data_IF_580009603815
#
_entry.id   IF_580009603815
#
_cell.length_a   1.000
_cell.length_b   1.000
_cell.length_c   1.000
_cell.angle_alpha   90.00
_cell.angle_beta   90.00
_cell.angle_gamma   90.00
#
_symmetry.space_group_name_H-M   'P 1'
#
loop_
_entity.id
_entity.type
_entity.pdbx_description
1 polymer ?
#
# COMPACT_ATOMS: atom_id res chain seq x y z
N UNK A 1 21.91 -63.89 43.58
CA UNK A 1 22.18 -63.27 41.74
C UNK A 1 20.87 -62.40 41.23
N UNK A 2 21.41 -61.40 41.59
CA UNK A 2 20.65 -60.56 40.87
C UNK A 2 20.75 -59.58 40.12
N UNK A 3 21.29 -59.09 38.83
CA UNK A 3 21.42 -58.28 38.28
C UNK A 3 20.50 -57.02 37.96
N UNK A 4 21.20 -55.77 38.23
CA UNK A 4 20.23 -55.06 37.46
C UNK A 4 20.19 -54.47 35.91
N UNK A 5 19.18 -54.62 35.62
CA UNK A 5 18.95 -53.88 34.03
C UNK A 5 19.30 -52.84 33.76
N UNK A 6 19.95 -52.65 32.43
CA UNK A 6 20.28 -51.09 31.69
C UNK A 6 18.97 -50.50 31.61
N UNK A 7 19.18 -49.27 32.60
CA UNK A 7 17.95 -47.90 32.04
C UNK A 7 18.92 -47.84 30.36
N UNK A 8 17.77 -47.61 29.71
CA UNK A 8 18.02 -46.96 28.25
C UNK A 8 17.25 -45.79 28.74
N UNK A 9 18.91 -44.98 28.68
CA UNK A 9 18.45 -43.46 27.90
C UNK A 9 17.84 -43.03 26.53
N UNK A 10 16.71 -42.50 27.28
CA UNK A 10 16.12 -42.21 26.16
C UNK A 10 16.51 -41.08 25.00
N UNK A 11 17.39 -41.51 23.88
CA UNK A 11 18.01 -40.36 23.17
C UNK A 11 16.87 -39.25 22.89
N UNK A 12 16.63 -38.16 23.78
CA UNK A 12 15.68 -36.90 22.69
C UNK A 12 16.26 -36.93 21.54
N UNK A 13 15.54 -37.41 20.74
CA UNK A 13 15.77 -37.07 19.41
C UNK A 13 15.17 -35.15 19.41
N UNK A 14 16.60 -34.28 19.62
CA UNK A 14 16.09 -33.02 18.62
C UNK A 14 14.66 -32.87 17.67
N UNK A 15 13.62 -32.33 18.68
CA UNK A 15 12.79 -31.86 17.75
C UNK A 15 12.89 -30.91 16.77
N UNK A 16 13.37 -30.79 15.55
CA UNK A 16 13.48 -30.09 14.62
C UNK A 16 12.24 -28.99 14.83
N UNK A 17 12.65 -27.21 15.10
CA UNK A 17 11.46 -26.65 15.40
C UNK A 17 10.77 -27.04 13.87
N UNK A 18 9.15 -26.70 14.78
CA UNK A 18 8.50 -26.32 13.58
C UNK A 18 9.09 -25.39 12.28
N UNK A 19 9.16 -25.73 11.19
CA UNK A 19 9.50 -25.56 10.43
C UNK A 19 7.83 -24.10 9.60
N UNK A 20 8.22 -23.11 10.05
CA UNK A 20 7.41 -21.79 9.72
C UNK A 20 7.88 -21.25 8.55
N UNK A 21 6.58 -21.34 7.70
CA UNK A 21 6.24 -21.11 6.41
C UNK A 21 6.87 -19.63 5.78
N UNK A 22 7.92 -20.22 4.88
CA UNK A 22 8.51 -18.92 4.28
C UNK A 22 7.15 -17.96 3.96
N UNK A 23 7.45 -16.93 4.24
CA UNK A 23 6.82 -15.68 3.31
C UNK A 23 6.33 -16.50 1.48
N UNK A 24 7.13 -16.98 0.84
CA UNK A 24 6.94 -17.38 -0.29
C UNK A 24 5.68 -18.20 -0.24
N UNK A 25 5.82 -19.49 0.87
CA UNK A 25 5.06 -20.33 1.24
C UNK A 25 3.52 -19.95 1.60
N UNK A 26 3.66 -19.04 2.36
CA UNK A 26 1.81 -18.28 3.26
C UNK A 26 1.45 -17.60 1.68
N UNK A 27 2.17 -16.69 1.10
CA UNK A 27 1.69 -15.93 -0.55
C UNK A 27 1.24 -16.32 -0.99
N UNK A 28 1.51 -17.99 -1.79
CA UNK A 28 1.27 -18.54 -2.70
C UNK A 28 -0.05 -19.77 -2.45
N UNK A 29 -0.05 -19.83 -0.96
CA UNK A 29 -1.31 -20.65 -0.59
C UNK A 29 -2.42 -19.90 -0.48
N UNK A 30 -2.67 -18.78 -0.11
CA UNK A 30 -3.27 -17.49 -0.16
C UNK A 30 -3.68 -16.96 -1.60
N UNK A 31 -2.95 -16.84 -2.45
CA UNK A 31 -3.00 -16.48 -3.47
C UNK A 31 -3.86 -17.73 -4.51
N UNK A 32 -3.33 -18.93 -4.02
CA UNK A 32 -3.96 -19.92 -4.69
C UNK A 32 -5.71 -20.15 -4.35
N UNK A 33 -6.05 -19.88 -3.11
CA UNK A 33 -6.94 -19.66 -2.38
C UNK A 33 -8.35 -19.24 -3.31
N UNK A 34 -7.43 -17.76 -3.16
CA UNK A 34 -7.91 -16.55 -3.98
C UNK A 34 -8.36 -16.72 -5.22
N UNK A 35 -7.43 -17.64 -5.87
CA UNK A 35 -8.00 -17.57 -7.35
C UNK A 35 -9.09 -18.91 -7.69
N UNK A 36 -8.83 -19.68 -6.65
CA UNK A 36 -9.60 -20.96 -6.95
C UNK A 36 -11.21 -20.42 -6.26
N UNK A 37 -11.34 -19.80 -5.70
CA UNK A 37 -12.87 -18.73 -5.37
C UNK A 37 -13.31 -17.97 -6.27
N UNK A 38 -12.29 -17.12 -7.23
CA UNK A 38 -12.73 -16.87 -8.09
C UNK A 38 -13.37 -17.55 -9.29
N UNK A 39 -12.54 -18.63 -9.71
CA UNK A 39 -12.80 -19.61 -10.73
C UNK A 39 -13.68 -20.64 -10.15
N UNK A 40 -14.18 -20.56 -9.21
CA UNK A 40 -15.32 -21.30 -8.87
C UNK A 40 -16.69 -20.48 -8.67
N UNK A 41 -16.45 -18.81 -8.14
CA UNK A 41 -17.35 -18.12 -8.54
C UNK A 41 -18.11 -17.68 -9.82
N UNK A 42 -16.79 -18.11 -10.98
CA UNK A 42 -17.30 -17.54 -12.79
C UNK A 42 -18.08 -18.90 -13.41
N UNK A 43 -17.27 -20.36 -12.48
CA UNK A 43 -18.80 -21.53 -13.23
C UNK A 43 -20.18 -21.24 -12.45
N UNK A 44 -20.41 -20.95 -11.34
CA UNK A 44 -21.14 -20.44 -10.66
C UNK A 44 -22.44 -19.52 -11.68
N UNK A 45 -21.53 -18.81 -11.88
CA UNK A 45 -22.18 -17.51 -12.69
C UNK A 45 -22.49 -18.31 -14.46
N UNK A 46 -21.83 -18.98 -14.45
CA UNK A 46 -22.17 -19.82 -16.17
C UNK A 46 -23.16 -20.87 -15.64
N UNK A 47 -23.74 -21.02 -14.75
CA UNK A 47 -24.86 -22.12 -14.45
C UNK A 47 -26.10 -21.81 -13.60
N UNK A 48 -25.74 -20.56 -13.13
CA UNK A 48 -27.11 -19.95 -12.09
C UNK A 48 -26.60 -18.29 -12.75
N UNK A 49 -27.58 -18.30 -12.92
CA UNK A 49 -28.28 -16.41 -12.93
C UNK A 49 -28.45 -15.75 -11.67
N UNK A 50 -27.52 -15.28 -11.09
CA UNK A 50 -28.23 -14.04 -9.84
C UNK A 50 -27.41 -13.28 -9.26
N UNK A 51 -28.29 -12.45 -8.73
CA UNK A 51 -27.51 -11.26 -8.29
C UNK A 51 -26.58 -11.45 -7.34
N UNK A 52 -26.68 -12.35 -6.56
CA UNK A 52 -25.73 -12.21 -5.38
C UNK A 52 -24.46 -13.15 -5.73
N UNK A 53 -24.83 -14.07 -6.71
CA UNK A 53 -23.57 -14.63 -7.30
C UNK A 53 -22.54 -13.75 -8.16
N UNK A 54 -23.48 -12.99 -8.64
CA UNK A 54 -22.35 -11.48 -9.53
C UNK A 54 -21.59 -10.81 -7.96
N UNK A 55 -22.25 -9.95 -7.21
CA UNK A 55 -21.92 -9.47 -6.20
C UNK A 55 -20.62 -10.48 -5.72
N UNK A 56 -20.65 -11.69 -5.45
CA UNK A 56 -19.71 -12.98 -4.60
C UNK A 56 -18.39 -12.64 -5.66
N UNK A 57 -18.86 -12.86 -6.81
CA UNK A 57 -17.87 -13.42 -8.10
C UNK A 57 -17.32 -11.45 -7.81
N UNK A 58 -17.60 -10.81 -7.58
CA UNK A 58 -16.92 -9.81 -7.92
C UNK A 58 -15.88 -9.39 -6.45
N UNK A 59 -16.71 -9.70 -5.55
CA UNK A 59 -15.65 -9.33 -4.09
C UNK A 59 -14.54 -10.90 -4.24
N UNK A 60 -14.78 -11.68 -4.92
CA UNK A 60 -13.62 -12.68 -4.90
C UNK A 60 -12.39 -12.27 -5.83
N UNK A 61 -12.98 -11.52 -7.33
CA UNK A 61 -11.65 -10.84 -8.10
C UNK A 61 -11.38 -9.59 -7.49
N UNK A 62 -12.32 -9.03 -6.65
CA UNK A 62 -11.19 -7.58 -5.38
C UNK A 62 -10.25 -8.15 -4.87
N UNK A 63 -10.60 -9.01 -4.05
CA UNK A 63 -9.62 -9.63 -3.02
C UNK A 63 -8.36 -10.64 -3.96
N UNK A 64 -8.49 -11.21 -4.67
CA UNK A 64 -7.84 -12.10 -5.56
C UNK A 64 -6.28 -10.82 -6.11
N UNK A 65 -7.51 -9.52 -6.62
CA UNK A 65 -6.28 -8.49 -7.19
C UNK A 65 -5.73 -7.25 -6.14
N UNK A 66 -6.18 -7.50 -5.33
CA UNK A 66 -6.20 -7.19 -3.92
C UNK A 66 -4.77 -7.41 -3.44
N UNK A 67 -4.22 -9.32 -3.65
CA UNK A 67 -3.45 -9.93 -3.28
C UNK A 67 -2.42 -9.79 -4.08
N UNK A 68 -2.42 -10.03 -5.62
CA UNK A 68 -2.04 -9.74 -6.15
C UNK A 68 -0.93 -8.35 -6.55
N UNK A 69 -1.67 -6.90 -6.18
CA UNK A 69 -0.99 -5.60 -6.31
C UNK A 69 -0.24 -5.83 -4.40
N UNK A 70 -1.02 -6.65 -3.29
CA UNK A 70 0.12 -6.72 -1.93
C UNK A 70 1.55 -7.64 -2.45
N UNK A 71 1.16 -8.66 -2.85
CA UNK A 71 2.54 -9.48 -3.14
C UNK A 71 3.42 -8.85 -4.01
N UNK A 72 2.96 -7.70 -5.09
CA UNK A 72 4.31 -7.49 -6.07
C UNK A 72 5.50 -7.50 -5.95
N UNK A 73 5.80 -7.07 -4.32
CA UNK A 73 7.63 -6.64 -4.50
C UNK A 73 7.94 -8.23 -4.46
N UNK A 74 7.46 -9.36 -4.06
CA UNK A 74 8.10 -10.64 -4.14
C UNK A 74 7.32 -11.15 -5.09
N UNK A 75 6.17 -10.81 -6.35
CA UNK A 75 5.70 -11.59 -7.44
C UNK A 75 6.72 -11.05 -8.78
N UNK A 76 6.81 -11.57 -9.90
CA UNK A 76 7.13 -11.29 -10.84
C UNK A 76 6.26 -9.77 -11.33
N UNK A 77 7.08 -8.88 -12.13
CA UNK A 77 6.40 -7.76 -12.27
C UNK A 77 5.77 -8.09 -13.71
N UNK A 78 6.31 -8.59 -14.69
CA UNK A 78 5.59 -8.93 -15.61
C UNK A 78 4.38 -9.50 -15.88
N UNK A 79 4.21 -11.06 -14.98
CA UNK A 79 3.63 -11.93 -15.23
C UNK A 79 2.60 -11.22 -13.87
N UNK A 80 2.47 -10.41 -12.97
CA UNK A 80 1.67 -9.65 -12.16
C UNK A 80 0.98 -8.48 -12.93
N UNK A 81 1.48 -7.64 -14.01
CA UNK A 81 1.07 -7.07 -14.69
C UNK A 81 -0.39 -7.49 -15.94
N UNK A 82 -0.13 -8.61 -16.75
CA UNK A 82 -0.58 -9.15 -17.47
C UNK A 82 -1.73 -9.61 -16.77
N UNK A 83 -1.53 -10.58 -15.89
CA UNK A 83 -2.71 -11.11 -14.97
C UNK A 83 -3.70 -10.28 -14.59
N UNK A 84 -3.01 -8.84 -14.27
CA UNK A 84 -4.08 -7.77 -13.53
C UNK A 84 -4.81 -7.51 -14.35
N UNK A 85 -4.32 -6.96 -15.62
CA UNK A 85 -4.81 -6.62 -16.76
C UNK A 85 -5.90 -7.70 -17.03
N UNK A 86 -5.80 -8.31 -17.56
CA UNK A 86 -7.62 -9.47 -17.89
C UNK A 86 -8.12 -9.88 -16.56
N UNK A 87 -7.69 -9.39 -14.99
CA UNK A 87 -8.89 -9.64 -13.94
C UNK A 87 -10.05 -8.03 -14.09
N UNK A 88 -8.74 -6.77 -14.09
CA UNK A 88 -9.41 -5.73 -14.61
C UNK A 88 -10.68 -5.17 -15.39
N UNK A 89 -10.01 -6.20 -16.35
CA UNK A 89 -11.01 -6.27 -17.47
C UNK A 89 -12.69 -6.89 -17.42
N UNK A 90 -12.55 -8.47 -16.69
CA UNK A 90 -13.44 -9.11 -16.00
C UNK A 90 -13.97 -8.24 -14.89
N UNK A 91 -13.39 -7.43 -14.16
CA UNK A 91 -14.14 -6.74 -13.23
C UNK A 91 -15.12 -6.09 -13.71
N UNK A 92 -14.77 -5.39 -14.46
CA UNK A 92 -15.62 -4.38 -15.00
C UNK A 92 -16.44 -4.80 -15.95
N UNK A 93 -16.55 -5.98 -16.91
CA UNK A 93 -17.75 -6.74 -16.98
C UNK A 93 -18.69 -7.43 -15.79
N UNK A 94 -18.50 -7.67 -14.63
CA UNK A 94 -18.84 -8.08 -13.73
C UNK A 94 -19.94 -6.40 -12.92
N UNK A 95 -18.93 -5.77 -12.91
CA UNK A 95 -19.50 -4.68 -12.38
C UNK A 95 -20.45 -3.96 -13.05
N UNK A 96 -20.21 -3.77 -14.70
CA UNK A 96 -21.41 -3.50 -15.74
C UNK A 96 -22.87 -4.31 -15.19
N UNK A 97 -22.88 -5.88 -15.21
CA UNK A 97 -23.48 -6.43 -14.91
C UNK A 97 -24.59 -5.96 -13.43
N UNK A 98 -23.91 -6.11 -12.33
CA UNK A 98 -24.35 -5.42 -10.92
C UNK A 98 -25.08 -4.24 -10.88
N UNK A 99 -24.31 -2.99 -12.02
CA UNK A 99 -25.31 -1.82 -12.35
C UNK A 99 -26.50 -1.97 -12.85
N UNK A 100 -26.20 -2.87 -14.23
CA UNK A 100 -27.93 -3.20 -14.49
C UNK A 100 -28.75 -3.90 -13.70
N UNK A 101 -28.25 -5.19 -12.64
CA UNK A 101 -29.43 -5.26 -11.44
C UNK A 101 -29.57 -4.26 -10.66
N UNK A 102 -28.88 -2.99 -10.30
CA UNK A 102 -29.55 -2.19 -9.47
C UNK A 102 -30.14 -0.95 -10.01
N UNK A 103 -30.45 -0.94 -11.32
CA UNK A 103 -31.06 -0.25 -12.84
C UNK A 103 -32.25 -1.08 -12.60
N UNK A 104 -32.13 -2.43 -12.90
CA UNK A 104 -33.68 -3.40 -12.41
C UNK A 104 -34.28 -3.16 -11.30
N UNK A 105 -33.52 -3.50 -10.89
CA UNK A 105 -34.62 -3.49 -9.34
C UNK A 105 -34.83 -1.72 -8.63
N UNK A 106 -34.48 -0.44 -9.16
CA UNK A 106 -34.78 0.67 -8.87
C UNK A 106 -36.13 0.91 -9.97
N UNK A 107 -36.01 0.24 -10.83
CA UNK A 107 -37.35 0.82 -12.02
C UNK A 107 -38.46 -0.32 -11.42
N UNK A 108 -38.10 -1.00 -10.86
CA UNK A 108 -39.42 -2.06 -9.93
C UNK A 108 -40.02 -1.47 -8.63
N UNK A 109 -38.91 -0.85 -8.02
CA UNK A 109 -39.26 -0.04 -6.75
C UNK A 109 -40.30 1.20 -7.30
N UNK A 110 -39.39 1.93 -8.90
CA UNK A 110 -40.69 2.97 -8.84
C UNK A 110 -41.56 2.89 -9.77
N UNK A 111 -42.48 1.93 -9.28
CA UNK A 111 -43.61 1.46 -10.09
C UNK A 111 -43.78 1.56 -11.55
N UNK A 112 -43.22 0.62 -12.19
CA UNK A 112 -43.46 0.65 -14.19
C UNK A 112 -44.35 1.00 -14.70
N UNK A 113 -44.41 1.94 -15.42
CA UNK A 113 -45.08 2.85 -15.94
C UNK A 113 -44.84 2.30 -17.90
N UNK A 114 -45.47 2.23 -18.75
CA UNK A 114 -45.14 1.51 -19.95
C UNK A 114 -43.75 2.17 -20.59
N UNK A 115 -42.88 2.82 -20.34
CA UNK A 115 -41.18 3.62 -21.12
C UNK A 115 -40.62 2.85 -20.01
N UNK A 116 -40.91 2.65 -18.32
CA UNK A 116 -39.95 2.26 -17.81
C UNK A 116 -40.19 0.15 -17.80
N UNK A 117 -41.55 -0.36 -18.23
CA UNK A 117 -41.13 -1.31 -18.79
C UNK A 117 -40.18 -1.71 -19.96
N UNK A 118 -40.44 -0.76 -20.83
CA UNK A 118 -39.81 -0.95 -22.12
C UNK A 118 -37.75 -1.16 -21.91
N UNK A 119 -37.70 -0.10 -20.99
CA UNK A 119 -36.19 0.33 -20.24
C UNK A 119 -35.66 -1.21 -19.37
N UNK A 120 -36.54 -1.78 -18.33
CA UNK A 120 -36.14 -3.15 -18.01
C UNK A 120 -36.42 -4.10 -18.63
N UNK A 121 -37.48 -4.02 -19.87
CA UNK A 121 -36.58 -5.30 -20.52
C UNK A 121 -35.49 -5.21 -21.21
N UNK A 122 -35.26 -3.75 -21.73
CA UNK A 122 -33.54 -3.51 -23.00
C UNK A 122 -32.50 -3.94 -21.51
N UNK A 123 -32.75 -3.38 -20.28
CA UNK A 123 -31.95 -3.88 -19.06
C UNK A 123 -31.38 -5.26 -18.89
N UNK A 124 -32.46 -6.11 -19.12
CA UNK A 124 -32.43 -7.65 -18.93
C UNK A 124 -32.50 -8.17 -20.26
N UNK A 125 -32.00 -7.53 -21.31
CA UNK A 125 -31.22 -8.13 -22.52
C UNK A 125 -30.19 -7.77 -22.06
N UNK A 126 -29.15 -6.55 -22.08
CA UNK A 126 -28.21 -5.98 -21.90
C UNK A 126 -27.83 -6.87 -20.82
N UNK A 127 -27.92 -7.23 -19.45
CA UNK A 127 -27.32 -7.90 -18.70
C UNK A 127 -27.27 -9.37 -18.57
N UNK A 128 -28.33 -10.16 -20.13
CA UNK A 128 -27.94 -11.54 -20.22
C UNK A 128 -27.00 -11.47 -21.37
N UNK A 129 -27.14 -10.64 -22.06
CA UNK A 129 -25.59 -10.55 -22.91
C UNK A 129 -24.38 -10.86 -22.81
N UNK A 130 -24.43 -9.33 -21.32
CA UNK A 130 -23.05 -9.41 -20.64
C UNK A 130 -22.45 -11.02 -20.19
N UNK A 131 -23.58 -11.55 -19.39
CA UNK A 131 -23.42 -12.94 -18.80
C UNK A 131 -22.57 -13.90 -19.22
N UNK A 132 -23.58 -13.90 -20.93
CA UNK A 132 -23.31 -15.04 -21.99
C UNK A 132 -21.94 -14.24 -22.21
N UNK A 133 -21.28 -13.33 -22.16
CA UNK A 133 -19.95 -13.41 -22.43
C UNK A 133 -18.80 -13.30 -21.44
N UNK A 134 -19.40 -13.84 -20.05
CA UNK A 134 -18.74 -13.66 -18.96
C UNK A 134 -17.20 -14.67 -19.45
N UNK A 135 -17.64 -15.80 -19.52
CA UNK A 135 -16.68 -16.97 -20.16
C UNK A 135 -15.42 -16.69 -21.12
N UNK A 136 -16.07 -15.64 -22.24
CA UNK A 136 -15.14 -15.07 -23.11
C UNK A 136 -14.28 -13.82 -22.73
N UNK A 137 -15.04 -13.63 -22.00
CA UNK A 137 -14.21 -11.95 -20.79
C UNK A 137 -12.69 -12.20 -20.60
N UNK A 138 -12.43 -13.75 -20.03
CA UNK A 138 -11.06 -13.50 -19.78
C UNK A 138 -10.48 -14.13 -21.20
N UNK A 139 -9.39 -13.11 -21.31
CA UNK A 139 -8.35 -13.58 -22.29
C UNK A 139 -7.58 -15.21 -22.15
N UNK A 140 -7.78 -15.91 -22.83
CA UNK A 140 -6.95 -17.26 -22.79
C UNK A 140 -5.76 -17.60 -21.74
N UNK A 141 -5.24 -16.24 -21.94
CA UNK A 141 -3.78 -16.10 -20.94
C UNK A 141 -3.88 -16.20 -19.32
N UNK A 142 -4.90 -15.21 -19.80
CA UNK A 142 -5.33 -14.80 -18.05
C UNK A 142 -6.05 -15.35 -17.45
N UNK A 143 -7.00 -16.65 -18.09
CA UNK A 143 -7.63 -17.86 -17.78
C UNK A 143 -6.46 -18.87 -17.39
N UNK A 144 -5.77 -19.07 -18.45
CA UNK A 144 -4.81 -20.26 -17.88
C UNK A 144 -3.93 -19.84 -16.63
N UNK A 145 -3.44 -18.76 -16.73
CA UNK A 145 -2.78 -18.06 -14.95
C UNK A 145 -3.44 -18.15 -13.94
N UNK A 146 -5.31 -18.15 -14.12
CA UNK A 146 -5.61 -18.26 -12.86
C UNK A 146 -5.99 -19.46 -12.24
N UNK A 147 -6.56 -20.58 -13.78
CA UNK A 147 -6.55 -21.84 -13.48
C UNK A 147 -5.41 -22.70 -12.91
N UNK A 148 -3.96 -22.08 -13.00
CA UNK A 148 -2.69 -22.38 -13.16
C UNK A 148 -2.58 -22.01 -11.05
N UNK A 149 -3.06 -20.95 -10.69
CA UNK A 149 -2.80 -20.23 -9.80
C UNK A 149 -3.80 -21.38 -8.87
N UNK A 150 -5.01 -21.50 -9.15
CA UNK A 150 -6.03 -22.30 -8.54
C UNK A 150 -5.86 -23.73 -8.17
N UNK A 151 -4.81 -23.74 -9.00
CA UNK A 151 -4.18 -25.48 -9.05
C UNK A 151 -3.64 -25.65 -7.80
N UNK A 152 -3.13 -24.68 -7.23
CA UNK A 152 -2.05 -24.92 -6.38
C UNK A 152 -0.42 -25.80 -6.78
N UNK A 153 -0.30 -25.43 -8.27
CA UNK A 153 1.09 -26.49 -8.81
C UNK A 153 1.59 -25.30 -8.30
N UNK A 154 3.30 -25.38 -8.15
CA UNK A 154 4.28 -24.47 -8.02
C UNK A 154 4.58 -24.34 -9.95
N UNK A 155 5.24 -22.99 -10.19
CA UNK A 155 5.38 -21.63 -9.59
C UNK A 155 5.11 -20.63 -9.70
N UNK A 156 4.00 -20.11 -9.18
CA UNK A 156 3.77 -18.43 -8.99
C UNK A 156 4.64 -17.95 -9.57
N UNK A 157 5.22 -16.92 -10.29
CA UNK A 157 6.52 -16.56 -10.68
C UNK A 157 6.52 -15.43 -9.67
N UNK A 158 8.21 -15.79 -8.59
CA UNK A 158 8.93 -15.12 -7.75
C UNK A 158 9.76 -14.17 -8.35
N UNK A 159 10.20 -13.06 -8.11
CA UNK A 159 10.89 -12.36 -8.37
C UNK A 159 12.97 -13.50 -8.04
N UNK A 160 13.25 -13.20 -8.67
CA UNK A 160 14.86 -13.73 -8.37
C UNK A 160 15.30 -13.57 -7.34
N UNK A 161 15.30 -12.08 -7.36
CA UNK A 161 15.75 -11.42 -6.27
C UNK A 161 14.87 -10.79 -4.92
N UNK A 162 13.78 -11.20 -4.86
CA UNK A 162 12.56 -11.08 -3.87
C UNK A 162 13.62 -11.42 -1.99
N UNK A 163 13.42 -10.80 -1.42
CA UNK A 163 13.74 -11.40 0.10
C UNK A 163 13.31 -12.09 0.73
N UNK A 164 13.00 -13.53 -0.62
CA UNK A 164 12.97 -15.14 -0.41
C UNK A 164 14.17 -15.68 0.11
N UNK A 165 15.20 -15.04 0.80
CA UNK A 165 16.11 -15.74 1.26
C UNK A 165 16.23 -15.58 3.25
N UNK A 166 15.36 -14.66 3.59
CA UNK A 166 14.66 -15.01 5.19
C UNK A 166 13.52 -15.46 5.56
N UNK A 167 14.08 -16.70 6.23
CA UNK A 167 12.72 -17.52 6.63
C UNK A 167 12.25 -17.07 8.08
N UNK A 168 12.63 -15.63 8.71
CA UNK A 168 12.32 -14.87 9.39
C UNK A 168 11.31 -13.87 9.50
N UNK A 169 11.12 -13.33 8.01
CA UNK A 169 10.30 -12.17 7.90
C UNK A 169 8.67 -12.94 8.09
N UNK A 170 7.75 -12.47 9.01
CA UNK A 170 6.41 -12.95 9.14
C UNK A 170 5.97 -12.07 8.25
N UNK A 171 4.63 -12.96 7.65
CA UNK A 171 3.56 -12.00 6.60
C UNK A 171 3.43 -10.81 8.26
N UNK A 172 3.45 -10.63 8.85
CA UNK A 172 3.09 -9.47 9.81
C UNK A 172 4.05 -8.04 9.35
N UNK A 173 5.55 -8.30 8.90
CA UNK A 173 6.02 -7.18 8.52
C UNK A 173 6.09 -6.83 7.02
N UNK A 174 5.46 -7.58 6.24
CA UNK A 174 4.22 -6.79 5.10
C UNK A 174 3.33 -6.28 5.06
N UNK A 175 2.15 -7.22 5.83
CA UNK A 175 0.94 -6.74 5.26
C UNK A 175 0.43 -5.26 6.38
N UNK A 176 1.03 -4.95 7.50
CA UNK A 176 0.64 -3.89 7.80
C UNK A 176 1.78 -2.48 7.15
N UNK A 177 2.53 -1.99 6.50
CA UNK A 177 2.58 -1.06 5.38
C UNK A 177 1.96 -1.66 4.15
N UNK A 178 1.50 -2.71 4.03
CA UNK A 178 0.58 -2.31 2.61
C UNK A 178 -1.17 -1.88 3.11
N UNK A 179 -1.61 -2.18 4.39
CA UNK A 179 -3.01 -1.70 4.74
C UNK A 179 -2.46 -0.77 4.79
N UNK A 180 -1.69 0.25 5.55
CA UNK A 180 -1.29 1.37 4.92
C UNK A 180 -1.31 2.44 3.89
N UNK A 181 -1.26 1.67 2.79
CA UNK A 181 -0.94 2.21 1.90
C UNK A 181 -2.41 2.37 0.94
N UNK A 182 -3.14 1.09 1.35
CA UNK A 182 -4.41 0.88 0.51
C UNK A 182 -5.68 1.80 1.23
N UNK A 183 -4.87 2.12 2.81
CA UNK A 183 -5.99 2.91 3.56
C UNK A 183 -5.60 4.98 3.14
N UNK A 184 -4.66 5.66 2.92
CA UNK A 184 -4.22 6.07 2.21
C UNK A 184 -4.66 6.41 0.93
N UNK A 185 -4.22 5.47 -0.28
CA UNK A 185 -5.33 5.77 -1.52
C UNK A 185 -6.68 5.74 -1.24
N UNK A 186 -7.38 5.01 -0.46
CA UNK A 186 -8.80 5.44 0.35
C UNK A 186 -9.15 6.79 0.56
N UNK A 187 -8.49 7.04 1.62
CA UNK A 187 -8.92 8.30 1.84
C UNK A 187 -8.01 9.89 1.13
N UNK A 188 -6.69 9.68 0.56
CA UNK A 188 -6.51 10.89 0.05
C UNK A 188 -6.18 10.86 -1.48
N UNK A 189 -6.60 9.74 -1.86
CA UNK A 189 -6.38 9.78 -3.55
C UNK A 189 -7.90 9.57 -4.17
N UNK A 190 -9.18 9.35 -3.89
CA UNK A 190 -9.86 9.04 -3.89
C UNK A 190 -10.85 10.55 -4.31
N UNK A 191 -11.60 10.56 -5.65
CA UNK A 191 -12.00 11.84 -5.57
C UNK A 191 -13.45 11.48 -5.03
N UNK A 192 -14.44 12.47 -4.22
CA UNK A 192 -15.60 11.75 -3.73
C UNK A 192 -16.30 12.08 -4.61
N UNK A 193 -16.47 13.17 -5.73
CA UNK A 193 -17.09 13.37 -6.68
C UNK A 193 -17.45 12.07 -7.70
N UNK A 194 -16.38 11.30 -7.81
CA UNK A 194 -16.54 10.19 -8.76
C UNK A 194 -17.16 8.76 -7.77
N UNK A 195 -18.38 9.02 -7.76
CA UNK A 195 -18.63 7.54 -7.12
C UNK A 195 -18.95 6.68 -7.67
N UNK A 196 -18.66 6.16 -9.06
CA UNK A 196 -18.01 4.84 -9.02
C UNK A 196 -17.05 4.59 -8.25
N UNK A 197 -15.85 5.30 -8.66
CA UNK A 197 -14.51 4.92 -7.85
C UNK A 197 -14.84 4.81 -6.38
N UNK A 198 -15.63 5.19 -5.80
CA UNK A 198 -15.77 5.06 -4.68
C UNK A 198 -16.33 3.59 -3.59
N UNK A 199 -17.36 3.09 -4.86
CA UNK A 199 -17.55 1.95 -4.58
C UNK A 199 -16.82 0.83 -4.21
N UNK A 200 -16.04 1.17 -5.74
CA UNK A 200 -14.85 0.18 -5.47
C UNK A 200 -13.66 0.22 -4.42
N UNK A 201 -13.64 1.18 -3.48
CA UNK A 201 -12.78 1.71 -2.63
C UNK A 201 -13.25 1.60 -1.54
N UNK A 202 -14.72 1.36 -1.00
CA UNK A 202 -15.42 1.27 -0.03
C UNK A 202 -15.20 -0.76 -0.42
N UNK A 203 -15.28 -1.51 -1.14
CA UNK A 203 -14.77 -3.02 -1.28
C UNK A 203 -13.57 -3.07 -0.69
N UNK A 204 -12.52 -2.04 -1.34
CA UNK A 204 -10.89 -2.23 -0.35
C UNK A 204 -11.18 -1.72 1.20
N UNK A 205 -12.08 -0.59 1.42
CA UNK A 205 -11.86 -1.12 2.52
C UNK A 205 -12.41 -2.06 3.18
N UNK A 206 -13.17 -2.56 3.35
CA UNK A 206 -13.79 -3.68 4.16
C UNK A 206 -12.65 -4.99 3.92
N UNK A 207 -12.07 -5.24 2.85
CA UNK A 207 -10.64 -6.02 2.79
C UNK A 207 -9.77 -5.78 3.95
N UNK A 208 -8.98 -4.38 3.92
CA UNK A 208 -8.25 -3.58 4.71
C UNK A 208 -9.19 -4.33 6.26
N UNK A 209 -10.09 -4.15 6.87
CA UNK A 209 -10.80 -4.26 7.89
C UNK A 209 -10.80 -5.61 8.48
N UNK A 210 -11.09 -6.87 7.21
CA UNK A 210 -10.77 -8.09 7.78
C UNK A 210 -10.07 -9.05 7.80
N UNK A 211 -9.13 -7.94 7.15
CA UNK A 211 -7.27 -8.39 6.79
C UNK A 211 -6.67 -7.65 8.22
N UNK A 212 -7.52 -7.05 8.86
CA UNK A 212 -6.70 -6.59 10.10
C UNK A 212 -7.75 -7.39 11.17
N UNK A 213 -8.46 -7.79 11.22
CA UNK A 213 -9.16 -9.11 12.34
C UNK A 213 -8.64 -9.71 12.02
N UNK A 214 -8.14 -10.67 10.69
CA UNK A 214 -7.55 -12.00 10.67
C UNK A 214 -6.26 -11.70 11.65
N UNK A 215 -5.47 -10.84 11.61
CA UNK A 215 -4.01 -10.64 12.48
C UNK A 215 -4.30 -10.20 14.12
N UNK A 216 -5.60 -10.37 14.43
CA UNK A 216 -5.71 -9.77 15.99
C UNK A 216 -5.51 -8.34 15.84
N UNK A 217 -5.63 -7.70 15.07
CA UNK A 217 -5.51 -6.01 15.33
C UNK A 217 -6.45 -5.52 15.81
N UNK A 218 -6.51 -4.65 16.62
CA UNK A 218 -7.80 -4.11 17.58
C UNK A 218 -8.36 -3.63 16.83
N UNK A 219 -9.46 -3.84 16.32
CA UNK A 219 -10.04 -3.44 15.07
C UNK A 219 -11.57 -2.67 15.39
N UNK A 220 -12.00 -2.91 16.75
CA UNK A 220 -13.24 -2.42 17.49
C UNK A 220 -13.64 -1.32 17.00
N UNK A 221 -13.03 0.24 16.84
CA UNK A 221 -13.21 0.88 16.07
C UNK A 221 -13.56 0.71 14.39
N UNK A 222 -12.92 0.43 13.52
CA UNK A 222 -13.00 0.08 12.26
C UNK A 222 -14.12 -0.57 11.83
N UNK A 223 -14.58 -1.23 12.62
CA UNK A 223 -15.98 -1.98 11.87
C UNK A 223 -17.08 -1.07 11.23
N UNK A 224 -17.73 -0.60 12.47
CA UNK A 224 -18.38 1.31 12.19
C UNK A 224 -18.45 1.64 11.53
N UNK A 225 -17.04 2.21 11.09
CA UNK A 225 -16.37 3.18 9.76
C UNK A 225 -16.69 2.36 8.31
N UNK A 226 -16.35 1.20 8.66
CA UNK A 226 -16.75 0.24 7.20
C UNK A 226 -17.72 -0.10 6.74
N UNK A 227 -19.05 -0.15 7.67
CA UNK A 227 -20.13 -0.47 8.22
C UNK A 227 -21.34 1.39 7.09
N UNK A 228 -20.73 2.38 7.91
CA UNK A 228 -20.70 3.35 7.06
C UNK A 228 -20.32 3.90 5.75
N UNK A 229 -19.01 3.25 5.74
CA UNK A 229 -18.84 3.46 4.19
C UNK A 229 -19.66 2.90 3.14
N UNK A 230 -19.79 1.42 3.52
CA UNK A 230 -20.42 0.48 2.50
C UNK A 230 -22.19 1.48 2.55
N UNK A 231 -22.42 1.76 3.27
CA UNK A 231 -23.91 2.09 3.51
C UNK A 231 -23.78 3.25 2.85
N UNK A 232 -22.74 4.56 2.84
CA UNK A 232 -22.50 5.16 1.52
C UNK A 232 -22.07 4.92 0.31
N UNK A 233 -21.66 4.31 0.39
CA UNK A 233 -21.62 3.77 -0.84
C UNK A 233 -22.74 3.50 -1.82
N UNK A 234 -23.68 2.84 -1.06
CA UNK A 234 -24.39 2.10 -1.70
C UNK A 234 -25.64 2.66 -1.80
N UNK A 235 -26.27 3.93 -0.73
CA UNK A 235 -26.52 4.85 -1.52
C UNK A 235 -26.01 5.99 -3.02
N UNK A 236 -24.85 6.32 -2.83
CA UNK A 236 -23.99 6.71 -3.80
C UNK A 236 -24.38 5.78 -5.26
N UNK A 237 -24.18 4.81 -5.53
CA UNK A 237 -24.72 3.59 -6.67
C UNK A 237 -25.84 3.92 -6.94
N UNK A 238 -27.09 4.36 -5.88
CA UNK A 238 -28.82 4.27 -5.72
C UNK A 238 -28.50 5.57 -6.50
N UNK A 239 -27.77 6.42 -6.28
CA UNK A 239 -27.73 8.00 -6.72
C UNK A 239 -27.99 8.32 -8.44
N UNK A 240 -26.64 7.20 -8.34
CA UNK A 240 -25.94 7.18 -9.84
C UNK A 240 -26.61 6.21 -10.85
N UNK A 241 -27.41 5.18 -10.26
CA UNK A 241 -28.45 4.52 -11.33
C UNK A 241 -29.49 5.35 -11.93
N UNK A 242 -30.12 6.24 -10.42
CA UNK A 242 -31.04 6.59 -10.99
C UNK A 242 -30.83 8.15 -11.67
N UNK A 243 -30.06 8.33 -11.74
CA UNK A 243 -29.16 9.53 -12.68
C UNK A 243 -29.18 9.37 -14.38
N UNK A 244 -28.46 7.96 -14.33
CA UNK A 244 -28.13 7.40 -15.43
C UNK A 244 -30.06 6.30 -15.93
N UNK A 245 -30.97 6.53 -15.85
CA UNK A 245 -32.10 6.27 -16.09
C UNK A 245 -33.29 7.18 -15.75
N UNK A 246 -32.75 8.43 -15.11
CA UNK A 246 -33.58 9.75 -15.60
C UNK A 246 -33.06 10.03 -16.83
N UNK A 247 -31.85 10.39 -17.22
CA UNK A 247 -31.69 10.47 -18.86
C UNK A 247 -32.20 10.04 -19.56
N UNK A 248 -32.84 8.77 -19.60
CA UNK A 248 -32.28 7.47 -20.76
C UNK A 248 -34.46 7.70 -20.63
N UNK A 249 -35.05 7.84 -19.45
CA UNK A 249 -36.64 8.09 -19.33
C UNK A 249 -37.04 9.85 -20.17
N UNK A 250 -38.39 9.28 -20.65
CA UNK A 250 -39.09 9.99 -21.24
C UNK A 250 -40.05 10.78 -20.24
N UNK A 251 -40.79 12.12 -20.16
CA UNK A 251 -41.75 12.46 -19.08
C UNK A 251 -42.30 11.96 -18.50
N UNK A 252 -42.34 10.94 -17.54
CA UNK A 252 -43.14 10.08 -16.91
C UNK A 252 -43.73 10.42 -15.58
N UNK A 253 -44.24 9.14 -14.63
CA UNK A 253 -44.08 9.24 -13.15
C UNK A 253 -42.61 8.67 -12.94
N UNK A 254 -42.41 7.06 -13.25
CA UNK A 254 -40.95 7.11 -13.11
C UNK A 254 -40.09 7.76 -12.52
N UNK A 255 -40.18 8.73 -14.18
CA UNK A 255 -38.85 9.85 -14.15
C UNK A 255 -38.91 10.69 -12.93
N UNK A 256 -39.69 10.92 -12.14
CA UNK A 256 -40.34 11.95 -11.60
C UNK A 256 -39.68 11.40 -10.15
N UNK A 257 -40.17 9.86 -9.85
CA UNK A 257 -39.41 9.62 -8.50
C UNK A 257 -37.93 9.64 -8.56
N UNK A 258 -37.29 8.87 -9.47
CA UNK A 258 -35.96 8.94 -9.96
C UNK A 258 -34.92 9.98 -9.28
N UNK A 259 -35.80 11.10 -10.00
CA UNK A 259 -35.67 12.68 -9.89
C UNK A 259 -35.59 12.75 -8.27
N UNK A 260 -36.48 12.21 -7.10
CA UNK A 260 -36.49 12.69 -6.23
C UNK A 260 -35.06 11.60 -5.41
N UNK A 261 -34.87 10.52 -5.96
CA UNK A 261 -33.57 9.87 -5.58
C UNK A 261 -32.32 10.88 -5.77
N UNK A 262 -32.07 11.38 -6.79
CA UNK A 262 -31.28 12.47 -7.88
C UNK A 262 -30.83 13.80 -6.68
N UNK A 263 -32.35 14.07 -6.07
CA UNK A 263 -32.01 15.51 -5.32
C UNK A 263 -31.22 15.25 -4.10
N UNK A 264 -30.84 13.81 -3.55
CA UNK A 264 -30.02 13.50 -2.69
C UNK A 264 -28.80 13.10 -2.99
N UNK A 265 -28.14 13.99 -4.17
CA UNK A 265 -26.63 13.30 -4.47
C UNK A 265 -25.99 14.37 -2.95
N UNK A 266 -26.19 14.95 -3.05
CA UNK A 266 -25.69 16.45 -2.00
C UNK A 266 -25.43 15.53 -0.77
N UNK A 267 -26.48 15.21 0.17
CA UNK A 267 -26.81 14.76 1.06
C UNK A 267 -25.78 13.46 0.77
N UNK A 268 -25.86 12.58 0.34
CA UNK A 268 -25.27 11.03 -0.20
C UNK A 268 -23.81 11.43 -0.45
N UNK A 269 -23.29 12.62 -1.11
CA UNK A 269 -21.61 12.86 -0.50
C UNK A 269 -21.92 13.25 0.39
N UNK A 270 -21.71 13.93 1.33
CA UNK A 270 -21.52 14.59 2.44
C UNK A 270 -21.85 13.36 3.66
N UNK A 271 -22.50 12.31 3.43
CA UNK A 271 -22.50 11.32 4.05
C UNK A 271 -21.17 10.09 4.10
N UNK A 272 -20.78 10.50 2.53
CA UNK A 272 -19.44 9.80 2.18
C UNK A 272 -18.07 10.41 2.90
N UNK A 273 -18.04 12.02 2.68
CA UNK A 273 -17.19 12.70 2.76
C UNK A 273 -17.24 12.27 4.69
N UNK A 274 -18.07 12.58 5.55
CA UNK A 274 -17.86 12.20 7.08
C UNK A 274 -16.96 10.62 6.97
N UNK A 275 -17.82 9.89 6.14
CA UNK A 275 -17.29 8.21 6.67
C UNK A 275 -15.84 8.00 6.01
N UNK A 276 -15.76 8.46 5.37
CA UNK A 276 -13.81 8.65 4.96
C UNK A 276 -13.36 9.67 5.40
N UNK A 277 -13.58 10.58 6.83
CA UNK A 277 -12.81 11.25 7.42
C UNK A 277 -13.04 10.29 8.78
N UNK A 278 -13.75 9.47 8.88
CA UNK A 278 -14.07 8.23 10.50
C UNK A 278 -13.39 7.44 10.21
N UNK A 279 -12.85 7.20 8.87
CA UNK A 279 -11.82 6.26 8.34
C UNK A 279 -10.82 6.59 8.75
N UNK A 280 -10.17 7.90 8.02
CA UNK A 280 -9.14 8.57 8.32
C UNK A 280 -8.32 8.51 9.77
N UNK A 281 -9.87 9.08 10.52
CA UNK A 281 -8.70 9.03 12.07
C UNK A 281 -8.25 7.87 12.79
N UNK A 282 -8.96 6.95 11.79
CA UNK A 282 -8.29 5.44 12.75
C UNK A 282 -7.26 5.08 11.74
N UNK A 283 -6.78 5.89 10.98
CA UNK A 283 -5.08 5.35 10.28
C UNK A 283 -4.04 5.58 11.67
N UNK A 284 -3.75 5.79 12.55
CA UNK A 284 -2.55 5.70 13.29
C UNK A 284 -2.99 4.42 14.47
N UNK A 285 -4.42 3.54 14.13
CA UNK A 285 -4.29 2.29 14.67
C UNK A 285 -3.95 1.06 13.52
N UNK A 286 -3.72 1.23 12.08
CA UNK A 286 -3.07 0.47 11.56
C UNK A 286 -1.67 0.77 11.71
N UNK A 287 -0.58 -0.68 11.97
CA UNK A 287 0.60 -0.28 12.19
C UNK A 287 1.51 0.48 11.18
N UNK A 288 2.32 1.00 12.03
CA UNK A 288 3.43 1.86 10.92
C UNK A 288 4.28 1.09 9.79
N UNK A 289 4.51 1.00 8.71
CA UNK A 289 5.19 0.55 7.99
C UNK A 289 7.01 0.74 8.75
N UNK A 290 7.42 0.58 9.80
CA UNK A 290 8.89 0.93 10.72
C UNK A 290 10.02 0.07 9.84
N UNK A 291 9.10 -1.21 9.38
CA UNK A 291 10.24 -2.27 9.33
C UNK A 291 10.44 -2.66 7.55
N UNK A 292 9.28 -1.94 6.75
CA UNK A 292 9.23 -2.57 5.50
C UNK A 292 10.26 -1.58 4.33
N UNK A 293 10.18 -2.32 3.12
CA UNK A 293 11.03 -1.57 2.23
C UNK A 293 11.09 -0.28 2.54
N UNK A 294 12.34 0.69 3.04
CA UNK A 294 12.51 2.26 3.37
C UNK A 294 13.22 2.65 2.01
N UNK A 295 13.04 3.88 1.68
CA UNK A 295 13.45 4.86 0.87
C UNK A 295 14.99 5.02 1.45
N UNK A 296 16.20 4.49 0.33
CA UNK A 296 17.78 4.30 0.79
C UNK A 296 18.03 5.79 0.70
N UNK A 297 19.22 6.21 1.90
CA UNK A 297 19.53 6.72 1.75
C UNK A 297 21.01 7.28 2.33
N UNK A 298 22.01 8.52 1.59
CA UNK A 298 23.23 8.55 2.19
C UNK A 298 23.24 9.80 2.45
N UNK A 299 24.16 9.95 3.75
CA UNK A 299 24.37 11.25 4.40
C UNK A 299 25.81 11.53 4.78
N UNK A 300 26.53 12.37 4.75
CA UNK A 300 27.74 13.06 5.19
C UNK A 300 27.96 13.59 6.41
N UNK A 301 28.68 13.69 6.94
CA UNK A 301 28.81 14.16 8.54
C UNK A 301 30.87 15.05 8.26
N UNK A 302 30.67 16.12 7.40
CA UNK A 302 31.86 16.24 6.79
C UNK A 302 32.64 17.56 8.24
N UNK A 303 33.83 16.71 8.32
CA UNK A 303 34.40 17.00 9.52
C UNK A 303 36.04 17.68 9.29
N UNK A 304 36.24 19.08 9.90
CA UNK A 304 37.69 18.92 9.58
C UNK A 304 38.30 19.73 10.57
N UNK A 305 39.50 19.98 11.14
CA UNK A 305 40.12 20.72 12.06
C UNK A 305 39.57 22.16 12.22
N UNK A 306 39.13 22.32 13.30
CA UNK A 306 38.92 23.89 13.58
C UNK A 306 39.66 24.62 14.83
N UNK A 307 39.91 25.76 14.80
CA UNK A 307 40.35 26.35 16.36
C UNK A 307 40.64 26.06 17.51
N UNK A 308 39.32 25.31 17.90
CA UNK A 308 38.84 24.91 19.24
C UNK A 308 38.58 23.41 19.60
N UNK A 309 38.91 22.49 18.44
CA UNK A 309 38.54 21.41 17.88
C UNK A 309 37.77 21.37 16.77
N UNK A 310 37.50 19.83 16.33
CA UNK A 310 36.96 19.40 15.46
C UNK A 310 35.55 20.42 14.83
N UNK A 311 35.41 20.67 13.84
CA UNK A 311 34.23 21.51 13.16
C UNK A 311 33.61 20.20 12.44
N UNK A 312 32.06 20.04 12.01
CA UNK A 312 31.15 19.74 11.61
C UNK A 312 30.39 20.72 10.53
N UNK A 313 30.27 20.61 9.13
CA UNK A 313 29.33 20.92 8.51
C UNK A 313 28.17 20.74 8.27
N UNK A 314 27.18 21.86 9.13
CA UNK A 314 26.09 21.55 9.06
C UNK A 314 24.50 22.52 7.93
N UNK A 315 23.81 22.17 7.10
CA UNK A 315 23.34 22.64 6.22
C UNK A 315 21.58 23.25 6.77
N UNK A 316 21.20 24.33 6.71
CA UNK A 316 19.82 24.77 6.85
C UNK A 316 19.26 24.37 5.68
N UNK A 317 18.35 23.48 5.52
CA UNK A 317 17.13 23.51 4.49
C UNK A 317 15.81 24.38 4.01
N UNK A 318 16.15 25.16 3.31
CA UNK A 318 14.55 26.06 3.00
C UNK A 318 12.96 25.06 2.60
N UNK A 319 12.95 24.20 2.48
CA UNK A 319 12.06 23.63 2.34
C UNK A 319 11.58 23.01 3.14
N UNK A 320 12.39 22.68 4.51
CA UNK A 320 11.64 22.01 6.17
C UNK A 320 12.27 23.10 7.11
N UNK A 321 13.06 24.16 6.79
CA UNK A 321 13.30 25.29 7.85
C UNK A 321 13.83 24.48 9.09
N UNK A 322 14.75 23.71 8.74
CA UNK A 322 15.82 22.94 9.34
C UNK A 322 17.51 22.95 9.42
N UNK A 323 18.11 22.46 10.46
CA UNK A 323 19.24 22.64 10.68
C UNK A 323 19.16 20.63 10.30
N UNK A 324 20.21 20.47 9.05
CA UNK A 324 21.01 18.97 9.03
C UNK A 324 22.17 18.48 8.65
N UNK A 325 22.28 17.64 9.05
CA UNK A 325 23.68 16.55 8.10
C UNK A 325 23.39 16.50 7.00
N UNK A 326 24.00 16.91 5.56
CA UNK A 326 23.92 16.97 4.25
C UNK A 326 23.48 15.50 4.12
N UNK A 327 22.40 15.01 3.12
CA UNK A 327 21.99 13.94 3.08
C UNK A 327 20.75 13.95 2.28
N UNK A 328 20.56 12.88 1.27
CA UNK A 328 19.40 12.41 0.04
C UNK A 328 19.26 11.07 -0.14
N UNK A 329 18.58 11.18 -1.34
CA UNK A 329 17.94 9.43 -1.81
C UNK A 329 18.96 9.13 -3.08
N UNK A 330 19.21 7.57 -3.26
CA UNK A 330 19.78 7.16 -3.87
C UNK A 330 19.43 7.31 -5.24
N UNK A 331 19.74 7.25 -6.27
CA UNK A 331 19.34 7.25 -7.45
C UNK A 331 19.35 5.99 -8.46
N UNK A 332 18.53 5.85 -9.29
CA UNK A 332 18.73 4.03 -9.85
C UNK A 332 20.00 3.59 -10.04
N UNK A 333 20.77 3.12 -9.56
CA UNK A 333 22.14 2.11 -9.78
C UNK A 333 23.01 2.48 -9.26
N UNK A 334 22.76 4.32 -8.37
CA UNK A 334 23.92 4.24 -7.22
C UNK A 334 24.15 3.54 -6.22
N UNK A 335 25.46 2.97 -5.87
CA UNK A 335 24.98 3.19 -4.25
C UNK A 335 25.17 3.97 -3.41
N UNK A 336 24.84 3.35 -1.75
CA UNK A 336 24.86 4.60 -1.11
C UNK A 336 25.28 5.31 -0.88
N UNK A 337 26.82 5.05 -0.74
CA UNK A 337 28.13 5.88 -0.71
C UNK A 337 28.21 6.94 -1.72
N UNK A 338 27.81 6.59 -2.96
CA UNK A 338 27.99 7.48 -4.12
C UNK A 338 26.74 8.56 -4.29
N UNK A 339 25.83 8.06 -3.31
CA UNK A 339 25.11 8.62 -3.26
C UNK A 339 25.47 9.96 -1.74
N UNK A 340 26.04 9.27 -1.19
CA UNK A 340 26.37 10.43 0.22
C UNK A 340 27.39 11.64 -0.43
N UNK A 341 28.63 11.27 -1.31
CA UNK A 341 29.07 11.96 -1.82
C UNK A 341 28.95 12.78 -2.58
N UNK A 342 27.72 12.53 -3.32
CA UNK A 342 27.46 13.26 -4.23
C UNK A 342 26.27 14.43 -3.66
N UNK A 343 25.33 14.31 -2.66
CA UNK A 343 24.21 14.71 -1.82
C UNK A 343 25.38 15.82 -0.84
N UNK A 344 26.40 15.35 -0.64
CA UNK A 344 27.26 16.41 0.15
C UNK A 344 27.80 17.37 -0.70
N UNK A 345 27.98 16.98 -2.04
CA UNK A 345 28.57 18.04 -3.40
C UNK A 345 27.56 19.49 -3.69
N UNK A 346 26.42 18.68 -3.63
CA UNK A 346 25.09 19.47 -4.11
C UNK A 346 24.87 19.97 -3.19
N UNK A 347 24.42 19.77 -1.62
CA UNK A 347 23.75 20.24 -0.42
C UNK A 347 25.04 21.61 -0.29
N UNK A 348 26.43 21.09 -0.03
CA UNK A 348 27.29 22.18 0.29
C UNK A 348 28.46 22.49 -0.30
N UNK A 349 28.38 22.06 -1.84
CA UNK A 349 29.60 22.65 -2.80
C UNK A 349 31.14 22.58 -2.53
N UNK A 350 31.02 21.21 -1.71
CA UNK A 350 32.56 20.04 -1.36
C UNK A 350 32.96 19.21 -2.03
N UNK A 351 33.53 18.69 -2.56
CA UNK A 351 34.49 17.74 -2.67
C UNK A 351 34.70 17.00 -1.52
N UNK A 352 34.36 15.70 -1.57
CA UNK A 352 35.05 15.23 -0.22
C UNK A 352 35.74 13.74 -0.30
N UNK A 353 36.48 13.62 0.41
CA UNK A 353 37.43 11.88 0.54
C UNK A 353 36.46 11.54 1.28
N UNK A 354 35.71 10.03 0.94
CA UNK A 354 34.83 9.41 2.57
C UNK A 354 35.65 8.88 2.86
N UNK A 355 35.29 8.71 4.61
CA UNK A 355 35.69 7.80 5.65
C UNK A 355 34.73 6.55 5.87
N UNK A 356 35.48 6.49 7.43
CA UNK A 356 34.09 4.85 7.85
C UNK A 356 32.73 5.58 8.40
N UNK A 357 31.59 4.67 8.08
CA UNK A 357 30.78 4.81 8.44
C UNK A 357 30.10 4.77 9.99
N UNK A 358 29.94 5.74 9.92
CA UNK A 358 29.26 6.46 11.59
C UNK A 358 28.24 5.83 11.97
N UNK A 359 26.89 6.13 11.73
CA UNK A 359 25.86 5.33 12.36
C UNK A 359 24.06 5.67 11.02
N UNK A 360 23.66 4.97 11.21
CA UNK A 360 22.20 4.54 10.56
C UNK A 360 20.78 5.05 11.33
N UNK A 361 20.43 5.76 10.88
CA UNK A 361 18.86 6.29 11.27
C UNK A 361 17.79 5.57 10.15
N UNK A 362 16.33 5.28 11.12
CA UNK A 362 15.45 5.01 10.46
C UNK A 362 14.43 5.74 10.76
N UNK A 363 13.83 6.45 9.93
CA UNK A 363 12.77 7.13 10.73
C UNK A 363 11.67 7.54 8.81
N UNK A 364 10.12 7.80 9.50
CA UNK A 364 9.02 8.66 8.84
C UNK A 364 9.56 9.94 8.25
N UNK A 365 9.53 9.80 6.47
CA UNK A 365 9.85 11.08 5.97
C UNK A 365 8.18 12.40 6.67
N UNK A 366 8.10 13.28 5.74
CA UNK A 366 6.73 13.96 5.84
C UNK A 366 5.69 13.68 4.76
N UNK A 367 5.93 12.25 4.45
CA UNK A 367 5.17 11.97 3.54
C UNK A 367 4.97 10.49 4.13
N UNK A 368 5.04 9.96 5.56
CA UNK A 368 4.89 9.09 6.22
C UNK A 368 5.64 8.10 5.64
N UNK A 369 7.02 7.65 4.85
CA UNK A 369 7.28 6.80 4.04
C UNK A 369 8.79 6.20 4.80
N UNK A 370 8.62 4.81 5.36
CA UNK A 370 10.49 4.35 5.79
C UNK A 370 11.68 5.15 4.87
N UNK A 371 12.21 6.02 5.24
CA UNK A 371 13.23 6.05 4.95
C UNK A 371 14.47 5.71 6.17
N UNK A 372 15.79 5.20 5.51
CA UNK A 372 16.65 4.62 6.54
C UNK A 372 17.49 5.66 5.72
N UNK A 373 18.53 6.15 6.43
CA UNK A 373 19.95 7.07 5.93
C UNK A 373 21.24 6.57 6.74
N UNK A 374 21.81 5.81 5.81
CA UNK A 374 23.35 5.72 6.43
C UNK A 374 24.19 7.37 6.19
N UNK A 375 25.27 6.99 7.02
CA UNK A 375 26.17 8.34 7.50
C UNK A 375 27.66 7.56 7.53
N UNK A 376 28.10 8.76 6.83
CA UNK A 376 29.49 8.69 6.39
C UNK A 376 30.55 9.80 7.11
N UNK A 377 31.70 9.49 7.98
CA UNK A 377 32.52 10.58 7.82
C UNK A 377 33.34 10.97 6.39
N UNK A 378 33.22 12.19 6.76
CA UNK A 378 34.00 12.58 5.35
C UNK A 378 34.98 13.62 5.42
N UNK A 379 36.20 14.32 5.05
CA UNK A 379 36.93 15.11 4.69
C UNK A 379 37.12 16.04 3.36
N UNK A 380 37.05 17.35 3.66
CA UNK A 380 36.77 18.02 2.73
C UNK A 380 38.20 17.64 2.07
N UNK A 381 38.06 17.89 0.65
CA UNK A 381 39.43 17.89 -0.19
C UNK A 381 39.87 18.91 -1.35
N UNK A 382 38.31 19.72 -1.67
CA UNK A 382 38.53 20.77 -2.56
C UNK A 382 36.93 20.98 -2.70
N UNK A 383 36.31 22.75 -3.45
CA UNK A 383 35.14 22.67 -3.89
C UNK A 383 34.31 22.46 -5.11
N UNK A 384 33.72 22.58 -5.06
CA UNK A 384 32.57 22.24 -6.42
C UNK A 384 31.64 23.75 -6.51
N UNK A 385 30.55 23.61 -7.32
CA UNK A 385 29.45 24.50 -7.31
C UNK A 385 28.64 24.53 -5.83
N UNK A 386 28.02 26.15 -5.73
CA UNK A 386 27.75 26.18 -4.94
C UNK A 386 26.10 25.75 -4.85
N UNK A 387 25.85 25.67 -3.64
CA UNK A 387 24.53 24.53 -3.68
C UNK A 387 23.15 25.25 -4.32
N UNK A 388 22.16 25.22 -4.62
CA UNK A 388 20.77 25.70 -5.20
C UNK A 388 20.00 26.48 -3.91
N UNK A 389 20.19 27.59 -3.69
CA UNK A 389 19.80 28.49 -2.89
C UNK A 389 17.95 28.51 -2.72
N UNK A 390 17.30 27.72 -3.27
CA UNK A 390 16.16 27.71 -3.20
C UNK A 390 15.84 25.95 -2.28
N UNK A 391 17.21 25.65 -2.11
CA UNK A 391 17.05 23.97 -1.61
C UNK A 391 17.80 24.40 0.16
N UNK A 392 19.19 25.54 0.06
CA UNK A 392 20.20 25.32 0.92
C UNK A 392 20.44 27.00 0.65
N UNK A 393 20.14 27.52 1.97
CA UNK A 393 19.86 29.11 1.53
C UNK A 393 21.18 29.42 2.96
N UNK A 394 21.56 28.05 3.89
CA UNK A 394 23.10 28.19 4.60
C UNK A 394 23.70 27.09 5.08
N UNK A 395 24.98 27.26 4.60
CA UNK A 395 26.24 26.25 5.28
C UNK A 395 27.35 26.73 6.42
N UNK A 396 27.15 25.64 6.93
CA UNK A 396 27.41 26.28 8.29
C UNK A 396 28.86 25.45 8.60
N UNK A 397 29.98 25.68 9.34
CA UNK A 397 30.70 25.32 9.64
C UNK A 397 30.82 25.64 11.70
N UNK A 398 30.31 24.51 12.18
CA UNK A 398 29.92 24.55 13.59
C UNK A 398 30.99 23.46 14.50
N UNK A 399 31.16 24.27 15.99
CA UNK A 399 32.58 23.21 16.45
C UNK A 399 31.11 21.82 17.24
N UNK A 400 32.16 20.27 17.10
CA UNK A 400 31.31 19.19 17.21
C UNK A 400 30.75 19.24 18.68
N UNK A 401 30.87 19.95 19.95
CA UNK A 401 30.28 20.29 21.00
C UNK A 401 29.33 20.75 20.96
N UNK A 402 28.99 22.18 20.23
CA UNK A 402 28.00 22.95 19.62
C UNK A 402 26.88 22.37 18.83
N UNK A 403 27.70 21.87 17.97
CA UNK A 403 26.27 21.16 16.47
C UNK A 403 25.00 20.26 17.03
N UNK A 404 25.15 19.59 18.24
CA UNK A 404 23.71 18.90 19.07
C UNK A 404 22.40 20.30 19.32
N UNK A 405 23.34 21.56 19.61
CA UNK A 405 22.31 23.02 19.54
C UNK A 405 21.73 23.39 18.59
N UNK A 406 22.44 23.52 17.59
CA UNK A 406 21.95 23.63 16.17
C UNK A 406 20.80 22.73 15.50
N UNK A 407 21.39 21.27 15.49
CA UNK A 407 20.59 20.34 14.88
C UNK A 407 19.09 20.77 15.12
N UNK A 408 17.84 20.72 14.62
CA UNK A 408 16.95 20.68 14.96
C UNK A 408 15.93 19.39 15.07
N UNK A 409 16.60 17.98 14.61
CA UNK A 409 16.06 17.01 14.45
C UNK A 409 17.03 15.77 15.64
N UNK A 410 16.50 14.87 16.83
CA UNK A 410 17.14 14.38 17.57
C UNK A 410 18.01 13.21 16.93
N UNK A 411 17.38 12.76 15.48
CA UNK A 411 18.26 11.85 15.00
C UNK A 411 19.47 12.05 14.31
N UNK A 412 19.42 13.19 13.75
CA UNK A 412 20.79 13.90 13.69
C UNK A 412 21.93 14.06 14.76
N UNK A 413 21.60 14.63 15.95
CA UNK A 413 22.16 14.62 17.05
C UNK A 413 22.93 13.01 17.71
N UNK A 414 22.08 12.41 16.76
CA UNK A 414 22.61 11.05 17.43
C UNK A 414 23.94 10.29 16.45
N UNK A 415 23.90 10.89 15.10
CA UNK A 415 24.81 10.91 14.41
C UNK A 415 26.08 11.71 15.18
N UNK A 416 26.12 12.85 14.97
CA UNK A 416 26.97 13.80 15.70
C UNK A 416 27.75 13.27 17.17
N UNK A 417 26.56 12.70 17.79
CA UNK A 417 27.03 11.79 19.10
C UNK A 417 28.32 10.94 18.98
N UNK A 418 27.80 9.49 17.98
CA UNK A 418 28.26 8.45 17.42
C UNK A 418 29.70 8.83 16.63
N UNK A 419 30.12 10.05 16.10
CA UNK A 419 30.86 10.66 15.51
C UNK A 419 32.12 10.86 16.66
N UNK A 420 31.51 12.03 17.82
CA UNK A 420 32.49 12.41 18.32
C UNK A 420 32.82 11.26 20.02
N UNK A 421 32.27 10.37 19.92
CA UNK A 421 32.28 9.19 20.86
C UNK A 421 33.77 8.62 20.07
N UNK A 422 33.59 8.72 19.30
CA UNK A 422 35.16 8.23 18.02
C UNK A 422 36.21 9.18 17.95
N UNK A 423 35.97 10.24 17.89
CA UNK A 423 37.02 11.49 17.60
C UNK A 423 36.89 12.84 18.10
N UNK A 424 36.19 12.80 19.61
CA UNK A 424 36.13 13.77 20.77
C UNK A 424 37.45 13.21 21.77
N UNK A 425 37.57 12.48 22.03
CA UNK A 425 39.30 12.07 22.80
C UNK A 425 40.44 13.24 22.24
N UNK A 426 40.11 14.51 23.18
CA UNK A 426 40.96 15.74 22.52
C UNK A 426 41.00 16.48 23.76
N UNK A 427 40.46 16.21 24.82
CA UNK A 427 40.87 17.18 26.15
C UNK A 427 41.82 16.94 26.59
N UNK A 428 42.96 17.08 26.44
CA UNK A 428 43.93 17.23 27.87
C UNK A 428 43.58 17.46 28.86
N UNK A 429 43.62 16.45 29.98
CA UNK A 429 43.80 16.65 31.48
C UNK A 429 44.05 15.68 32.25
#
# INVERSE_FOLDING_TARGET
MHTPSPVRTLVVMDSAPPLTPSIGSVARTRLAGDAATVVGWLRVLTREDGAAEVAAALDALVALRTDLRSLRPVLDKEWTVALRGGLDEMTGVLARIAALDGESRLLLECGGDGPAREILRATAAERAALVAAVPAALDPETGAALAFLASGREPAPLRAAAPVGDPGLPAAVLLPPMLHRRWRKLVKETPVQDLESLHRRAAELVVVVEVAARLEFPVIGLWPAADALRTAAAAALRVCAAHELKQRLPACPTRRELARIVTRRVWVTRQVEKALAGVAALGHLLPADDDGPAKVAGGGLVARPGPAGPEVLLVHRVRHGDWSIPKGATAPGETVQECALREVREETGLRCRMGAEIHSVRYRDRNNRAKHVRFWHMTPVGTAAPPDPAEIDEVRWVPLDDAPALLTRGRDRAVVAAFAREHGAGRAA
#
